data_IF_464505867611
#
_entry.id   IF_464505867611
#
_cell.length_a   1.000
_cell.length_b   1.000
_cell.length_c   1.000
_cell.angle_alpha   90.00
_cell.angle_beta   90.00
_cell.angle_gamma   90.00
#
_symmetry.space_group_name_H-M   'P 1'
#
loop_
_entity.id
_entity.type
_entity.pdbx_description
1 polymer ?
#
# COMPACT_ATOMS: atom_id res chain seq x y z
N UNK A 1 2.26 -6.77 10.72
CA UNK A 1 1.28 -8.14 9.83
C UNK A 1 1.29 -8.94 8.70
N UNK A 2 1.89 -9.55 8.55
CA UNK A 2 1.79 -10.42 7.10
C UNK A 2 0.48 -10.63 6.84
N UNK A 3 -0.13 -9.32 5.84
CA UNK A 3 -1.74 -10.10 5.17
C UNK A 3 -1.45 -11.42 4.19
N UNK A 4 -1.89 -12.24 5.23
CA UNK A 4 -2.09 -13.56 4.47
C UNK A 4 -3.54 -13.53 3.56
N UNK A 5 -3.26 -13.38 2.57
CA UNK A 5 -4.96 -13.54 1.92
C UNK A 5 -5.41 -14.99 2.55
N UNK A 6 -6.55 -14.45 3.51
CA UNK A 6 -7.34 -15.73 3.88
C UNK A 6 -7.70 -17.25 3.24
N UNK A 7 -7.63 -16.46 1.74
CA UNK A 7 -8.26 -17.42 0.73
C UNK A 7 -7.58 -18.75 0.53
N UNK A 8 -6.15 -18.97 0.97
CA UNK A 8 -5.26 -20.03 0.91
C UNK A 8 -5.10 -20.72 2.58
N UNK A 9 -5.97 -21.65 2.76
CA UNK A 9 -6.34 -22.45 3.69
C UNK A 9 -5.40 -23.41 4.16
N UNK A 10 -4.14 -23.40 4.99
CA UNK A 10 -2.69 -24.06 5.57
C UNK A 10 -2.35 -24.39 3.62
N UNK A 11 -2.40 -24.06 2.76
CA UNK A 11 -1.33 -24.04 1.59
C UNK A 11 -0.13 -23.24 1.64
N UNK A 12 0.57 -23.24 1.25
CA UNK A 12 1.01 -22.25 1.01
C UNK A 12 1.86 -21.92 -0.86
N UNK A 13 1.52 -21.01 -1.02
CA UNK A 13 1.62 -20.38 -2.46
C UNK A 13 2.88 -19.20 -2.28
N UNK A 14 3.45 -20.10 -3.03
CA UNK A 14 5.30 -19.17 -2.98
C UNK A 14 4.55 -17.50 -4.01
N UNK A 15 5.26 -16.67 -3.06
CA UNK A 15 5.48 -15.55 -3.35
C UNK A 15 6.58 -14.93 -3.85
N UNK A 16 6.74 -13.52 -4.84
CA UNK A 16 7.53 -12.96 -5.36
C UNK A 16 7.69 -11.70 -4.98
N UNK A 17 8.05 -10.52 -4.37
CA UNK A 17 8.23 -8.97 -4.48
C UNK A 17 8.94 -8.52 -5.33
N UNK A 18 8.83 -7.67 -6.39
CA UNK A 18 9.45 -7.20 -7.25
C UNK A 18 9.16 -5.64 -7.03
N UNK A 19 10.44 -5.22 -6.40
CA UNK A 19 11.28 -3.84 -5.95
C UNK A 19 10.76 -3.22 -6.99
N UNK A 20 10.82 -3.13 -8.25
CA UNK A 20 11.26 -2.06 -9.40
C UNK A 20 9.93 -1.98 -10.09
N UNK A 21 8.61 -2.93 -9.88
CA UNK A 21 6.96 -2.58 -10.28
C UNK A 21 6.23 -2.41 -9.14
N UNK A 22 6.83 -2.52 -7.60
CA UNK A 22 5.91 -2.62 -6.39
C UNK A 22 4.95 -3.17 -6.64
N UNK A 23 5.36 -4.60 -7.12
CA UNK A 23 3.91 -5.43 -7.07
C UNK A 23 4.46 -6.95 -6.72
N UNK A 24 3.26 -7.73 -6.67
CA UNK A 24 3.31 -9.26 -5.89
C UNK A 24 3.26 -10.11 -6.95
N UNK A 25 4.02 -11.05 -7.23
CA UNK A 25 3.97 -11.98 -8.13
C UNK A 25 3.58 -13.61 -7.34
N UNK A 26 2.70 -13.98 -7.89
CA UNK A 26 2.65 -15.73 -7.39
C UNK A 26 2.47 -16.77 -7.76
N UNK A 27 2.96 -17.74 -7.58
CA UNK A 27 2.87 -19.04 -8.62
C UNK A 27 2.01 -19.78 -8.31
N UNK A 28 1.58 -19.51 -10.10
CA UNK A 28 0.25 -20.17 -11.05
C UNK A 28 0.00 -21.37 -10.07
N UNK A 29 1.06 -22.87 -10.44
CA UNK A 29 1.12 -23.80 -10.29
C UNK A 29 1.21 -24.38 -8.73
N UNK A 30 0.42 -23.37 -7.98
CA UNK A 30 0.62 -23.45 -6.26
C UNK A 30 -0.31 -23.10 -5.98
N UNK A 31 -1.29 -21.89 -6.82
CA UNK A 31 -2.46 -21.37 -7.07
C UNK A 31 -3.16 -22.45 -7.54
N UNK A 32 -3.13 -23.30 -8.54
CA UNK A 32 -3.63 -24.65 -9.34
C UNK A 32 -3.76 -25.59 -8.10
N UNK A 33 -2.61 -25.71 -7.53
CA UNK A 33 -2.65 -26.90 -6.57
C UNK A 33 -3.42 -26.75 -4.92
N UNK A 34 -3.70 -25.48 -5.00
CA UNK A 34 -4.50 -24.79 -4.23
C UNK A 34 -6.29 -25.27 -3.94
N UNK A 35 -6.62 -25.03 -5.63
CA UNK A 35 -7.75 -24.38 -5.84
C UNK A 35 -8.48 -25.47 -7.13
N UNK A 36 -7.45 -26.15 -7.61
CA UNK A 36 -7.79 -27.36 -8.60
C UNK A 36 -8.16 -28.73 -7.81
N UNK A 37 -9.11 -29.55 -7.85
CA UNK A 37 -9.68 -30.66 -6.96
C UNK A 37 -8.96 -31.68 -7.30
N UNK A 38 -8.80 -32.50 -6.23
CA UNK A 38 -7.78 -33.27 -5.47
C UNK A 38 -7.64 -34.08 -6.82
N UNK A 39 -8.42 -34.85 -7.51
CA UNK A 39 -8.21 -35.38 -8.48
C UNK A 39 -7.07 -35.33 -9.41
N UNK A 40 -6.24 -33.78 -9.16
CA UNK A 40 -5.19 -33.96 -10.83
C UNK A 40 -3.86 -34.01 -9.66
N UNK A 41 -3.08 -35.29 -9.23
CA UNK A 41 -2.13 -35.72 -8.91
C UNK A 41 -0.49 -34.44 -9.07
N UNK A 42 -0.70 -34.14 -9.88
CA UNK A 42 0.17 -33.28 -11.12
C UNK A 42 -0.25 -31.71 -11.63
N UNK A 43 -0.23 -30.38 -10.16
CA UNK A 43 -0.42 -28.96 -10.15
C UNK A 43 -0.30 -28.80 -11.55
N UNK A 44 1.14 -29.03 -12.22
CA UNK A 44 1.60 -28.55 -13.62
C UNK A 44 1.30 -29.19 -14.12
N UNK A 45 0.54 -30.26 -14.37
CA UNK A 45 -0.13 -30.51 -15.79
C UNK A 45 -1.47 -30.54 -15.65
N UNK A 46 -2.16 -29.84 -14.55
CA UNK A 46 -3.38 -28.90 -14.46
C UNK A 46 -2.99 -28.10 -15.47
N UNK A 47 -1.84 -27.06 -14.53
CA UNK A 47 -1.70 -25.86 -15.11
C UNK A 47 -1.30 -25.96 -17.22
N UNK A 48 -0.70 -26.53 -17.07
CA UNK A 48 -0.45 -26.75 -18.51
C UNK A 48 -1.74 -26.64 -19.59
N UNK A 49 -2.65 -28.08 -18.85
CA UNK A 49 -4.07 -28.08 -19.62
C UNK A 49 -5.15 -26.89 -19.85
N UNK A 50 -5.01 -26.17 -18.60
CA UNK A 50 -5.51 -24.65 -18.58
C UNK A 50 -4.98 -23.77 -19.44
N UNK A 51 -3.82 -23.69 -19.15
CA UNK A 51 -3.10 -22.66 -19.75
C UNK A 51 -3.43 -22.70 -21.72
N UNK A 52 -3.49 -23.58 -21.81
CA UNK A 52 -3.82 -24.20 -23.36
C UNK A 52 -5.04 -24.07 -23.60
N UNK A 53 -5.94 -24.02 -22.78
CA UNK A 53 -7.24 -23.63 -22.84
C UNK A 53 -7.66 -22.58 -23.13
N UNK A 54 -7.28 -21.68 -22.12
CA UNK A 54 -6.81 -20.08 -21.68
C UNK A 54 -6.22 -19.68 -23.32
N UNK A 55 -5.17 -19.84 -23.56
CA UNK A 55 -4.90 -19.39 -25.14
C UNK A 55 -5.33 -19.18 -26.02
N UNK A 56 -6.36 -20.41 -26.47
CA UNK A 56 -7.58 -21.26 -27.35
C UNK A 56 -8.29 -20.32 -26.99
N UNK A 57 -8.80 -19.50 -26.12
CA UNK A 57 -9.95 -18.30 -25.47
C UNK A 57 -9.72 -17.32 -25.77
N UNK A 58 -8.32 -16.74 -26.47
CA UNK A 58 -7.51 -15.40 -26.25
C UNK A 58 -7.27 -14.70 -24.89
N UNK A 59 -7.28 -15.82 -23.72
CA UNK A 59 -7.30 -15.14 -22.64
C UNK A 59 -6.16 -14.68 -22.66
N UNK A 60 -5.94 -13.12 -21.74
CA UNK A 60 -4.29 -11.94 -21.24
C UNK A 60 -3.84 -12.66 -20.11
N UNK A 61 -4.29 -14.03 -19.34
CA UNK A 61 -3.70 -14.48 -18.57
C UNK A 61 -2.72 -15.41 -18.77
N UNK A 62 -2.89 -15.85 -20.10
CA UNK A 62 -1.23 -16.77 -20.73
C UNK A 62 -0.62 -15.54 -21.20
N UNK A 63 -1.18 -14.42 -21.91
CA UNK A 63 0.26 -13.66 -21.98
C UNK A 63 0.62 -12.74 -21.02
N UNK A 64 0.28 -12.31 -19.91
CA UNK A 64 0.96 -12.09 -18.65
C UNK A 64 1.57 -12.40 -17.94
N UNK A 65 1.98 -13.73 -18.37
CA UNK A 65 2.09 -15.18 -17.60
C UNK A 65 3.77 -14.56 -17.31
N UNK A 66 4.62 -14.44 -16.18
CA UNK A 66 5.81 -14.23 -16.09
C UNK A 66 6.74 -15.62 -15.83
N UNK A 67 7.80 -16.02 -16.62
CA UNK A 67 8.40 -16.76 -15.94
C UNK A 67 9.74 -16.76 -14.86
N UNK A 68 9.90 -16.45 -13.74
CA UNK A 68 10.43 -15.92 -12.55
C UNK A 68 10.99 -17.02 -11.81
N UNK A 69 12.22 -16.79 -11.62
CA UNK A 69 12.79 -17.64 -10.31
C UNK A 69 12.35 -17.72 -9.08
N UNK A 70 11.95 -18.89 -8.75
CA UNK A 70 11.23 -19.03 -7.51
C UNK A 70 11.94 -20.25 -6.64
N UNK A 71 11.79 -19.66 -5.77
CA UNK A 71 12.85 -21.30 -4.54
C UNK A 71 10.99 -22.17 -4.65
N UNK A 72 12.11 -23.64 -4.68
CA UNK A 72 11.24 -24.46 -4.41
C UNK A 72 11.59 -25.27 -3.01
N UNK A 73 10.94 -25.90 -2.69
CA UNK A 73 11.01 -27.35 -1.51
C UNK A 73 12.61 -27.91 -1.35
N UNK A 74 13.34 -28.15 -2.17
CA UNK A 74 14.61 -28.76 -2.12
C UNK A 74 15.21 -28.07 -2.16
N UNK A 75 15.33 -26.35 -2.27
CA UNK A 75 16.05 -24.99 -1.88
C UNK A 75 16.28 -24.42 -3.03
N UNK A 76 15.84 -25.08 -4.27
CA UNK A 76 17.14 -25.06 -5.50
C UNK A 76 15.82 -23.59 -6.23
N UNK A 77 16.53 -23.21 -7.18
CA UNK A 77 15.92 -22.38 -7.97
C UNK A 77 14.99 -22.50 -9.74
N UNK A 78 13.91 -22.63 -9.80
CA UNK A 78 13.41 -23.33 -11.13
C UNK A 78 12.32 -21.66 -11.37
N UNK A 79 12.48 -21.84 -12.63
CA UNK A 79 11.77 -21.23 -13.64
C UNK A 79 10.40 -21.36 -13.55
N UNK A 80 9.51 -20.37 -12.47
CA UNK A 80 8.09 -20.72 -12.37
C UNK A 80 7.08 -19.70 -13.01
N UNK A 81 5.92 -20.35 -13.70
CA UNK A 81 5.04 -19.50 -14.21
C UNK A 81 4.29 -18.68 -13.25
N UNK A 82 4.23 -17.34 -13.30
CA UNK A 82 4.19 -16.68 -12.36
C UNK A 82 2.87 -15.03 -12.47
N UNK A 83 2.59 -14.73 -11.86
CA UNK A 83 1.03 -14.16 -12.15
C UNK A 83 1.10 -12.46 -11.14
N UNK A 84 0.78 -11.44 -11.62
CA UNK A 84 0.90 -10.63 -10.73
C UNK A 84 -0.75 -10.60 -10.43
N UNK A 85 -1.25 -9.95 -8.97
CA UNK A 85 -2.24 -9.86 -8.21
C UNK A 85 -3.76 -9.96 -9.00
N UNK A 86 -3.87 -9.28 -10.42
CA UNK A 86 -4.86 -9.12 -11.10
C UNK A 86 -5.20 -10.24 -12.21
N UNK A 87 -3.81 -10.79 -12.62
CA UNK A 87 -3.44 -11.70 -13.38
C UNK A 87 -3.77 -13.46 -12.69
N UNK A 88 -3.71 -12.99 -11.07
CA UNK A 88 -3.92 -14.50 -10.60
C UNK A 88 -5.72 -14.31 -10.28
N UNK A 89 -6.50 -13.17 -9.62
CA UNK A 89 -8.04 -13.35 -9.77
C UNK A 89 -8.30 -13.13 -10.94
N UNK A 90 -8.08 -13.02 -12.48
CA UNK A 90 -8.46 -13.43 -13.17
C UNK A 90 -8.35 -15.16 -13.68
N UNK A 91 -7.25 -15.53 -12.89
CA UNK A 91 -6.88 -16.69 -13.21
C UNK A 91 -8.06 -17.67 -12.43
N UNK A 92 -8.34 -17.31 -11.08
CA UNK A 92 -9.20 -18.30 -10.14
C UNK A 92 -10.81 -18.31 -10.60
N UNK A 93 -11.41 -17.05 -11.20
CA UNK A 93 -12.56 -16.86 -12.35
C UNK A 93 -12.61 -18.10 -13.60
N UNK A 94 -11.13 -18.64 -14.02
CA UNK A 94 -11.43 -19.52 -14.68
C UNK A 94 -11.19 -21.03 -14.28
N UNK A 95 -10.89 -21.23 -13.22
CA UNK A 95 -10.52 -22.49 -12.28
C UNK A 95 -11.73 -23.69 -12.13
N UNK A 96 -12.29 -24.32 -13.02
CA UNK A 96 -13.18 -24.87 -12.53
C UNK A 96 -13.97 -26.07 -11.50
N UNK A 97 -13.77 -25.33 -10.65
CA UNK A 97 -13.79 -25.89 -8.98
C UNK A 97 -14.60 -25.68 -8.30
N UNK A 98 -15.50 -26.32 -7.35
CA UNK A 98 -15.89 -26.09 -6.29
C UNK A 98 -14.95 -25.17 -4.67
N UNK A 99 -13.72 -25.38 -4.99
CA UNK A 99 -12.99 -24.98 -3.93
C UNK A 99 -12.40 -23.63 -4.74
N UNK A 100 -12.62 -23.27 -5.65
CA UNK A 100 -12.59 -22.08 -6.23
C UNK A 100 -13.91 -21.34 -5.86
N UNK A 101 -14.75 -21.44 -5.40
CA UNK A 101 -16.54 -20.97 -5.81
C UNK A 101 -16.29 -20.10 -4.64
N UNK A 102 -16.22 -20.12 -3.09
CA UNK A 102 -16.10 -19.04 -2.08
C UNK A 102 -15.10 -17.88 -2.45
N UNK A 103 -14.20 -17.85 -3.58
CA UNK A 103 -12.83 -16.91 -4.20
C UNK A 103 -14.00 -16.07 -5.20
N UNK A 104 -14.77 -16.74 -5.57
CA UNK A 104 -15.89 -15.96 -7.15
C UNK A 104 -16.82 -15.57 -6.46
N UNK A 105 -17.71 -16.12 -5.37
CA UNK A 105 -18.11 -15.14 -4.80
C UNK A 105 -18.00 -14.07 -3.92
N UNK A 106 -16.90 -14.22 -3.39
CA UNK A 106 -16.02 -12.97 -2.78
C UNK A 106 -15.95 -11.89 -3.86
N UNK A 107 -15.28 -12.21 -5.11
CA UNK A 107 -15.31 -11.58 -5.87
C UNK A 107 -16.18 -11.14 -6.45
N UNK A 108 -17.67 -11.22 -6.57
CA UNK A 108 -18.99 -10.84 -6.90
C UNK A 108 -19.24 -10.11 -5.97
N UNK A 109 -18.85 -10.38 -4.67
CA UNK A 109 -19.45 -9.10 -3.46
C UNK A 109 -18.52 -8.10 -3.85
N UNK A 110 -17.20 -8.45 -3.77
CA UNK A 110 -16.40 -7.15 -3.94
C UNK A 110 -17.09 -6.05 -5.02
N UNK A 111 -17.09 -6.84 -6.37
CA UNK A 111 -18.11 -5.63 -7.52
C UNK A 111 -19.28 -5.40 -7.09
N UNK A 112 -20.20 -6.17 -6.31
CA UNK A 112 -21.24 -5.44 -6.08
C UNK A 112 -20.92 -3.92 -5.18
N UNK A 113 -20.59 -4.61 -4.30
CA UNK A 113 -20.14 -3.70 -3.53
C UNK A 113 -19.73 -2.34 -3.88
N UNK A 114 -18.43 -2.11 -4.75
CA UNK A 114 -18.05 -1.43 -5.86
C UNK A 114 -18.65 -0.42 -6.89
N UNK A 115 -19.71 -1.09 -7.31
CA UNK A 115 -21.00 -0.65 -7.84
C UNK A 115 -22.35 0.42 -7.13
N UNK A 116 -22.52 -0.50 -5.71
CA UNK A 116 -23.23 0.42 -4.52
C UNK A 116 -22.02 1.41 -4.05
N UNK A 117 -21.14 2.13 -4.08
CA UNK A 117 -20.30 2.92 -3.54
C UNK A 117 -19.91 4.26 -4.67
N UNK A 118 -20.09 3.39 -5.90
CA UNK A 118 -20.41 4.67 -7.47
C UNK A 118 -21.70 5.23 -7.25
N UNK A 119 -23.12 4.64 -6.95
CA UNK A 119 -24.08 5.14 -6.45
C UNK A 119 -24.10 5.91 -5.14
N UNK A 120 -23.55 5.45 -4.15
CA UNK A 120 -23.39 6.54 -3.13
C UNK A 120 -21.82 6.31 -2.33
N UNK A 121 -21.11 7.21 -2.91
CA UNK A 121 -20.20 7.41 -2.15
C UNK A 121 -20.05 7.94 -0.48
N UNK A 122 -20.44 8.11 -0.36
CA UNK A 122 -20.49 7.81 1.23
C UNK A 122 -20.23 6.45 1.87
N UNK A 123 -20.56 5.88 1.20
CA UNK A 123 -20.21 4.02 1.63
C UNK A 123 -18.62 3.44 1.72
N UNK A 124 -17.99 4.75 0.33
CA UNK A 124 -16.77 4.32 -0.03
C UNK A 124 -15.65 5.08 0.78
N UNK A 125 -16.35 5.95 1.87
CA UNK A 125 -15.61 7.33 3.00
C UNK A 125 -16.10 6.04 4.18
N UNK A 126 -17.32 5.64 4.90
CA UNK A 126 -17.73 4.73 5.55
C UNK A 126 -16.14 3.39 5.53
N UNK A 127 -16.31 3.16 4.67
CA UNK A 127 -15.33 1.73 4.53
C UNK A 127 -13.86 1.74 4.40
N UNK A 128 -13.68 2.92 3.99
CA UNK A 128 -12.38 3.65 4.27
C UNK A 128 -12.09 3.28 5.78
N UNK A 129 -12.96 4.20 6.16
CA UNK A 129 -12.90 4.39 7.64
C UNK A 129 -13.01 2.93 8.99
N UNK A 130 -13.79 2.31 8.39
CA UNK A 130 -13.83 0.91 8.84
C UNK A 130 -12.69 -0.16 8.85
N UNK A 131 -11.61 -0.24 7.81
CA UNK A 131 -10.52 -0.32 7.18
C UNK A 131 -9.26 0.20 8.54
N UNK A 132 -8.97 1.33 8.86
CA UNK A 132 -8.47 1.83 9.57
C UNK A 132 -8.87 1.69 11.12
N UNK A 133 -10.41 1.26 11.49
CA UNK A 133 -10.70 0.76 12.68
C UNK A 133 -10.37 -0.59 12.79
N UNK A 134 -10.36 -1.62 12.13
CA UNK A 134 -9.95 -2.92 11.80
C UNK A 134 -8.67 -3.55 12.10
N UNK A 135 -7.46 -1.81 11.65
CA UNK A 135 -6.02 -1.82 11.75
C UNK A 135 -5.79 -1.71 12.91
N UNK A 136 -6.97 -0.80 14.40
CA UNK A 136 -6.44 -0.24 15.65
C UNK A 136 -6.01 1.19 15.54
N UNK A 137 -6.23 1.42 14.53
CA UNK A 137 -6.46 3.26 14.56
C UNK A 137 -7.36 3.76 15.23
N UNK A 138 -7.02 4.71 16.21
CA UNK A 138 -8.19 5.38 17.39
C UNK A 138 -8.82 6.52 15.87
N UNK A 139 -10.09 6.76 16.47
CA UNK A 139 -10.67 7.35 15.82
C UNK A 139 -10.45 9.09 15.49
N UNK A 140 -9.50 9.90 16.59
CA UNK A 140 -8.81 10.64 16.18
C UNK A 140 -7.73 10.62 15.34
N UNK A 141 -6.78 9.47 14.98
CA UNK A 141 -5.80 9.28 14.15
C UNK A 141 -7.02 9.14 12.58
N UNK A 142 -8.25 8.52 12.77
CA UNK A 142 -8.59 8.54 11.53
C UNK A 142 -9.35 9.70 10.89
N UNK A 143 -9.70 10.82 11.57
CA UNK A 143 -10.54 12.21 11.35
C UNK A 143 -9.43 12.87 11.35
N UNK A 144 -8.18 12.75 11.30
CA UNK A 144 -7.11 13.20 11.01
C UNK A 144 -6.58 12.84 9.89
N UNK A 145 -6.28 11.78 9.59
CA UNK A 145 -6.01 10.67 8.28
C UNK A 145 -6.99 11.64 7.12
N UNK A 146 -8.03 11.28 7.53
CA UNK A 146 -9.22 12.02 6.45
C UNK A 146 -8.81 13.40 5.83
N UNK A 147 -8.22 14.33 6.96
CA UNK A 147 -8.04 15.93 6.57
C UNK A 147 -6.81 15.77 6.09
N UNK A 148 -5.97 14.80 6.08
CA UNK A 148 -4.79 15.09 5.05
C UNK A 148 -4.79 14.28 3.73
N UNK A 149 -6.05 13.27 3.25
CA UNK A 149 -6.46 13.06 1.91
C UNK A 149 -6.89 14.53 1.21
N UNK A 150 -7.69 15.26 2.05
CA UNK A 150 -7.69 16.77 0.93
C UNK A 150 -7.03 17.48 1.29
N UNK A 151 -6.16 17.93 2.20
CA UNK A 151 -4.66 18.76 1.99
C UNK A 151 -3.86 18.03 1.42
N UNK A 152 -3.48 16.82 1.07
CA UNK A 152 -3.41 16.08 -0.19
C UNK A 152 -3.74 16.67 -1.65
N UNK A 153 -5.03 16.61 -1.94
CA UNK A 153 -5.42 16.56 -2.99
C UNK A 153 -5.32 18.22 -3.35
N UNK A 154 -5.94 18.73 -2.48
CA UNK A 154 -5.52 20.53 -2.56
C UNK A 154 -4.62 20.73 -3.22
N UNK A 155 -3.00 19.74 -2.60
CA UNK A 155 -1.52 20.09 -3.49
C UNK A 155 -1.41 19.71 -4.83
N UNK A 156 -2.51 18.83 -4.60
CA UNK A 156 -2.14 18.19 -6.15
C UNK A 156 -2.65 19.28 -7.34
N UNK A 157 -3.85 19.66 -7.07
CA UNK A 157 -4.82 20.29 -7.73
C UNK A 157 -3.96 21.38 -7.94
N UNK A 158 -3.32 22.05 -6.89
CA UNK A 158 -2.80 23.26 -7.40
C UNK A 158 -1.49 23.22 -8.18
N UNK A 159 -0.49 21.92 -8.01
CA UNK A 159 0.71 21.11 -9.01
C UNK A 159 0.40 21.12 -10.20
N UNK A 160 -1.17 20.66 -10.59
CA UNK A 160 -1.79 20.74 -11.71
C UNK A 160 -2.15 21.81 -12.37
N UNK A 161 -2.55 22.97 -11.74
CA UNK A 161 -3.01 24.02 -12.18
C UNK A 161 -1.56 24.58 -13.01
N UNK A 162 -0.18 24.72 -12.78
CA UNK A 162 0.91 24.79 -13.05
C UNK A 162 1.47 23.91 -13.94
N UNK A 163 0.62 23.17 -14.34
CA UNK A 163 1.17 22.12 -16.01
C UNK A 163 2.00 21.12 -15.11
N UNK A 164 2.01 20.31 -13.89
CA UNK A 164 2.18 19.24 -13.35
C UNK A 164 1.18 18.09 -14.10
N UNK A 165 1.63 17.48 -14.66
CA UNK A 165 0.18 16.27 -15.58
C UNK A 165 1.19 14.99 -14.99
N UNK A 166 2.45 14.50 -15.14
CA UNK A 166 3.02 13.46 -15.15
C UNK A 166 2.76 12.88 -13.31
N UNK A 167 2.88 11.57 -13.41
CA UNK A 167 3.04 11.38 -12.45
C UNK A 167 4.29 10.91 -11.45
N UNK A 168 5.11 11.08 -12.62
CA UNK A 168 6.91 11.18 -11.95
C UNK A 168 6.74 11.97 -11.23
N UNK A 169 6.34 13.34 -11.74
CA UNK A 169 6.64 14.76 -12.10
C UNK A 169 6.37 15.00 -10.11
N UNK A 170 4.85 14.35 -9.95
CA UNK A 170 4.54 14.04 -8.28
C UNK A 170 4.98 13.60 -7.59
N UNK A 171 5.58 12.54 -7.97
CA UNK A 171 6.32 11.64 -7.13
C UNK A 171 7.81 12.33 -6.53
N UNK A 172 8.24 13.07 -7.77
CA UNK A 172 9.41 13.94 -7.12
C UNK A 172 9.35 15.17 -6.63
N UNK A 173 8.21 15.83 -6.41
CA UNK A 173 8.12 16.94 -5.87
C UNK A 173 7.19 16.34 -4.32
N UNK A 174 6.49 15.44 -4.56
CA UNK A 174 6.54 14.87 -2.90
C UNK A 174 8.30 14.09 -2.18
N UNK A 175 9.03 13.64 -3.27
CA UNK A 175 10.00 13.05 -2.67
C UNK A 175 10.94 14.10 -1.92
N UNK A 176 11.19 15.37 -2.53
CA UNK A 176 11.71 16.51 -2.29
C UNK A 176 10.90 17.17 -1.27
N UNK A 177 9.48 17.09 -0.77
CA UNK A 177 9.26 17.93 0.53
C UNK A 177 9.59 17.07 1.57
N UNK A 178 9.46 15.50 1.30
CA UNK A 178 9.59 14.71 2.38
C UNK A 178 10.54 14.96 2.85
N UNK A 179 11.86 14.73 2.27
CA UNK A 179 13.02 14.58 2.15
C UNK A 179 13.61 15.95 2.86
N UNK A 180 12.85 17.09 2.90
CA UNK A 180 12.80 18.28 3.27
C UNK A 180 12.97 18.38 4.55
N UNK A 181 11.76 18.07 5.14
CA UNK A 181 11.02 18.00 6.68
C UNK A 181 11.85 16.52 7.03
N UNK A 182 11.40 15.50 6.56
CA UNK A 182 11.83 14.32 7.62
C UNK A 182 13.21 13.68 7.67
N UNK A 183 14.65 14.81 6.51
CA UNK A 183 15.25 14.34 6.13
C UNK A 183 15.51 12.69 5.34
N UNK A 184 14.50 11.85 5.18
CA UNK A 184 14.72 10.85 4.61
C UNK A 184 13.88 10.88 3.23
N UNK A 185 14.47 10.18 1.95
CA UNK A 185 13.59 10.30 0.47
C UNK A 185 12.18 9.38 1.24
N UNK A 186 11.47 9.72 0.69
CA UNK A 186 9.90 8.77 0.62
C UNK A 186 10.24 6.79 0.71
N UNK A 187 11.20 6.80 -0.25
CA UNK A 187 11.71 5.15 -0.27
C UNK A 187 12.61 4.61 1.06
N UNK A 188 13.36 5.77 1.72
CA UNK A 188 14.12 5.37 3.17
C UNK A 188 13.76 5.28 3.96
N UNK A 189 11.94 6.36 4.02
CA UNK A 189 11.28 6.22 5.25
C UNK A 189 10.20 5.31 5.00
N UNK A 190 9.78 4.70 4.04
CA UNK A 190 9.11 3.45 3.90
C UNK A 190 9.62 2.09 4.27
N UNK A 191 11.08 2.14 4.22
CA UNK A 191 11.92 1.05 4.29
C UNK A 191 12.78 1.27 6.16
N UNK A 192 12.46 2.26 6.83
CA UNK A 192 12.74 2.60 8.16
C UNK A 192 11.41 2.15 8.87
N UNK A 193 10.29 2.36 8.12
CA UNK A 193 9.05 1.93 8.85
C UNK A 193 8.63 0.38 8.38
N UNK A 194 9.60 -0.55 7.91
CA UNK A 194 9.14 -1.84 7.37
C UNK A 194 7.97 -1.95 6.68
N UNK A 195 7.78 -1.18 5.53
CA UNK A 195 6.91 -0.70 4.19
C UNK A 195 7.11 -1.39 3.00
N UNK A 196 6.65 -2.24 2.36
CA UNK A 196 6.55 -2.48 0.76
C UNK A 196 5.46 -1.65 -0.37
N UNK A 197 4.98 -2.06 -0.48
CA UNK A 197 3.44 -1.31 -0.96
C UNK A 197 3.06 -0.37 -0.37
N UNK A 198 2.63 -0.74 0.52
CA UNK A 198 1.83 0.11 2.28
C UNK A 198 1.95 1.48 1.78
N UNK A 199 0.84 2.23 1.94
CA UNK A 199 0.92 4.14 2.47
C UNK A 199 1.69 4.11 3.31
N UNK A 200 2.99 5.48 3.03
CA UNK A 200 3.78 5.67 3.84
C UNK A 200 3.20 6.45 4.71
N UNK A 201 1.66 7.47 4.27
CA UNK A 201 1.34 8.16 5.76
C UNK A 201 -0.16 7.04 6.61
N UNK A 202 -0.80 5.98 5.73
CA UNK A 202 -0.91 5.66 6.61
C UNK A 202 -0.65 4.68 7.57
N UNK A 203 1.10 5.06 7.61
CA UNK A 203 1.60 4.51 8.81
C UNK A 203 2.36 5.31 9.50
N UNK A 204 2.40 6.94 9.18
CA UNK A 204 2.92 7.49 10.09
C UNK A 204 2.11 8.12 11.63
N UNK A 205 2.85 8.15 12.73
CA UNK A 205 1.87 8.74 13.94
C UNK A 205 1.88 10.27 13.68
N UNK A 206 0.57 10.07 15.24
CA UNK A 206 0.39 11.28 14.49
C UNK A 206 1.01 12.68 14.29
N UNK A 207 1.87 12.67 15.13
CA UNK A 207 3.11 13.76 15.25
C UNK A 207 3.75 13.82 13.52
N UNK A 208 4.04 12.70 12.88
CA UNK A 208 4.61 12.33 11.81
C UNK A 208 3.76 12.94 10.74
N UNK A 209 2.48 12.95 10.93
CA UNK A 209 1.41 13.32 9.96
C UNK A 209 0.75 14.62 9.79
N UNK A 210 1.06 15.15 11.39
CA UNK A 210 0.79 16.52 11.44
C UNK A 210 1.76 17.27 10.65
N UNK A 211 2.88 17.17 10.96
CA UNK A 211 4.38 17.75 10.12
C UNK A 211 4.47 17.20 8.59
N UNK A 212 4.03 16.14 8.42
CA UNK A 212 4.03 15.82 6.77
C UNK A 212 2.28 17.29 6.00
N UNK A 213 1.66 17.02 6.59
CA UNK A 213 -0.07 18.21 6.68
C UNK A 213 1.28 19.53 6.71
N UNK A 214 1.68 20.12 7.56
CA UNK A 214 1.94 21.11 7.89
C UNK A 214 2.80 21.58 6.43
N UNK A 215 3.98 20.49 6.05
CA UNK A 215 4.52 20.65 4.77
C UNK A 215 3.65 20.85 3.37
N UNK A 216 2.62 19.75 3.14
CA UNK A 216 1.88 20.35 2.24
C UNK A 216 0.95 21.44 2.03
N UNK A 217 0.46 21.59 3.32
CA UNK A 217 -0.39 23.15 3.26
C UNK A 217 0.75 24.69 3.29
N UNK A 218 2.13 24.37 3.81
CA UNK A 218 2.33 25.02 3.24
C UNK A 218 3.00 25.64 1.45
N UNK A 219 3.42 24.60 1.17
CA UNK A 219 3.35 23.93 -0.06
C UNK A 219 3.15 24.68 -1.07
N UNK A 220 1.32 24.46 -0.55
CA UNK A 220 0.30 24.99 -1.30
C UNK A 220 -0.06 26.75 -1.19
N UNK A 221 0.31 26.69 -0.15
CA UNK A 221 0.10 28.54 0.22
C UNK A 221 1.04 29.23 -0.65
N UNK A 222 2.33 28.52 -0.60
CA UNK A 222 3.54 29.38 -0.88
C UNK A 222 3.08 29.54 -3.08
N UNK A 223 3.03 28.01 -3.35
CA UNK A 223 2.40 27.94 -4.58
C UNK A 223 1.61 29.04 -5.70
N UNK A 224 0.40 29.13 -4.84
CA UNK A 224 -0.69 29.93 -4.60
C UNK A 224 -0.27 31.71 -4.57
N UNK A 225 1.03 31.76 -4.02
CA UNK A 225 1.65 33.35 -4.09
C UNK A 225 2.41 33.38 -5.37
N UNK A 226 3.07 32.74 -5.01
CA UNK A 226 4.28 32.67 -6.44
C UNK A 226 3.99 32.19 -7.47
N UNK A 227 2.92 31.16 -8.27
CA UNK A 227 2.57 31.33 -8.85
C UNK A 227 3.62 30.45 -10.02
N UNK A 228 4.16 29.57 -9.86
CA UNK A 228 5.15 29.28 -10.29
C UNK A 228 4.83 28.69 -11.69
N UNK A 229 5.98 29.18 -12.93
CA UNK A 229 6.17 28.77 -14.05
C UNK A 229 6.40 27.40 -14.34
N UNK A 230 7.48 26.96 -13.95
CA UNK A 230 8.39 25.79 -14.13
C UNK A 230 8.15 24.60 -12.98
N UNK A 231 8.68 23.28 -13.52
CA UNK A 231 8.81 22.06 -12.77
C UNK A 231 9.68 22.67 -11.82
N UNK A 232 11.12 23.33 -11.80
CA UNK A 232 12.24 23.36 -11.25
C UNK A 232 11.75 24.68 -9.73
N UNK A 233 10.69 25.61 -10.21
CA UNK A 233 10.16 26.49 -9.21
C UNK A 233 9.32 25.85 -8.17
N UNK A 234 8.34 24.92 -8.77
CA UNK A 234 7.79 23.82 -7.66
C UNK A 234 8.21 23.18 -7.24
N UNK A 235 9.29 22.22 -7.14
CA UNK A 235 10.62 21.69 -6.72
C UNK A 235 11.11 22.32 -5.86
N UNK A 236 11.42 23.56 -5.91
CA UNK A 236 11.90 24.85 -5.02
C UNK A 236 10.78 25.00 -3.95
N UNK A 237 9.80 25.50 -4.49
CA UNK A 237 8.64 25.70 -3.17
C UNK A 237 8.26 24.57 -2.74
N UNK A 238 8.20 23.09 -2.91
CA UNK A 238 8.01 22.19 -2.39
C UNK A 238 9.00 21.65 -1.20
N UNK A 239 10.13 21.86 -1.74
CA UNK A 239 11.35 22.14 -0.77
C UNK A 239 11.33 23.33 0.52
N UNK A 240 10.51 24.81 0.25
CA UNK A 240 10.43 25.41 1.58
C UNK A 240 9.45 25.20 2.20
N UNK A 241 8.41 24.33 1.73
CA UNK A 241 7.48 24.17 2.08
C UNK A 241 7.45 23.09 3.48
N UNK A 242 8.20 22.05 2.67
CA UNK A 242 9.37 20.95 3.72
C UNK A 242 9.85 21.33 4.87
N UNK A 243 10.58 22.88 4.59
CA UNK A 243 11.57 23.64 5.38
C UNK A 243 11.16 23.77 6.31
N UNK A 244 9.82 24.31 6.48
CA UNK A 244 9.00 24.89 7.75
C UNK A 244 8.79 24.08 8.76
N UNK A 245 7.85 22.65 8.00
CA UNK A 245 7.61 21.22 8.91
C UNK A 245 8.44 21.04 9.52
N UNK A 246 9.91 21.05 8.91
CA UNK A 246 11.45 20.33 9.22
C UNK A 246 11.49 21.19 10.52
N UNK A 247 11.73 22.83 10.91
CA UNK A 247 11.86 23.60 11.83
C UNK A 247 10.71 23.36 12.70
N UNK A 248 9.45 23.03 12.68
CA UNK A 248 8.61 22.66 13.66
C UNK A 248 9.19 21.42 13.99
N UNK A 249 9.67 20.59 13.28
CA UNK A 249 9.87 19.08 13.61
C UNK A 249 11.10 19.25 14.57
N UNK A 250 12.23 20.42 14.49
CA UNK A 250 13.39 20.21 15.19
C UNK A 250 12.97 20.95 16.36
N UNK A 251 11.89 21.91 16.45
CA UNK A 251 11.42 22.78 17.79
C UNK A 251 10.68 21.17 18.82
N UNK A 252 9.56 20.33 18.26
CA UNK A 252 8.72 19.66 18.70
C UNK A 252 10.24 18.25 19.49
N UNK A 253 10.83 17.91 18.73
CA UNK A 253 12.10 16.90 18.84
C UNK A 253 13.05 17.98 20.39
N UNK A 254 13.45 18.94 20.55
CA UNK A 254 13.78 19.61 21.42
C UNK A 254 12.93 19.26 22.60
N UNK A 255 11.75 19.83 22.42
CA UNK A 255 10.78 19.53 23.64
C UNK A 255 10.93 18.06 24.07
N UNK A 256 10.38 17.02 23.11
CA UNK A 256 10.27 16.30 24.02
C UNK A 256 11.69 15.19 24.13
N UNK A 257 12.73 15.69 23.72
CA UNK A 257 14.28 14.90 23.71
C UNK A 257 14.50 13.69 23.68
N UNK A 258 13.77 13.44 22.16
CA UNK A 258 13.45 12.53 21.55
C UNK A 258 13.41 13.01 19.65
N UNK A 259 13.66 11.70 18.88
CA UNK A 259 13.72 12.09 17.54
C UNK A 259 11.87 11.59 17.11
N UNK A 260 11.43 12.54 16.70
CA UNK A 260 9.58 12.24 15.90
C UNK A 260 9.60 11.25 14.70
N UNK A 261 10.83 10.95 14.07
CA UNK A 261 10.66 10.14 13.55
C UNK A 261 11.57 8.76 13.54
N UNK A 262 10.32 7.63 13.23
CA UNK A 262 10.37 6.48 14.10
C UNK A 262 9.98 5.55 13.40
N UNK A 263 10.63 3.95 13.54
CA UNK A 263 10.01 3.11 13.27
C UNK A 263 8.28 2.59 13.16
N UNK A 264 8.08 3.16 14.76
CA UNK A 264 6.42 2.84 15.40
C UNK A 264 6.06 3.50 13.82
N UNK A 265 4.94 2.70 14.06
CA UNK A 265 3.51 2.92 12.85
C UNK A 265 2.06 3.71 13.77
N UNK A 266 1.39 4.12 13.52
CA UNK A 266 0.12 4.95 14.35
C UNK A 266 -0.70 3.83 15.25
N UNK A 267 -0.42 2.48 14.68
CA UNK A 267 -1.21 1.32 15.12
C UNK A 267 -0.40 0.71 16.43
N UNK A 268 0.43 1.16 16.96
CA UNK A 268 1.55 0.57 17.62
C UNK A 268 1.90 1.45 19.24
N UNK A 269 1.50 0.87 20.28
CA UNK A 269 1.36 1.31 21.46
C UNK A 269 3.02 1.65 21.72
N UNK A 270 2.66 3.03 22.25
CA UNK A 270 4.15 4.15 23.12
C UNK A 270 4.53 3.27 23.73
N UNK A 271 6.02 2.98 24.00
CA UNK A 271 6.34 2.14 24.94
C UNK A 271 6.09 2.53 26.58
N UNK A 272 5.84 3.60 26.48
CA UNK A 272 5.44 4.51 28.13
C UNK A 272 3.89 3.97 28.42
N UNK A 273 3.15 3.48 27.74
CA UNK A 273 2.06 2.85 28.13
C UNK A 273 1.97 1.58 28.90
N UNK A 274 3.21 0.72 28.31
CA UNK A 274 3.17 -0.47 29.09
C UNK A 274 3.91 -0.71 30.39
N UNK A 275 4.29 0.29 31.35
CA UNK A 275 4.61 0.52 32.62
C UNK A 275 3.98 0.85 33.70
N UNK A 276 2.07 0.67 33.62
CA UNK A 276 1.41 1.29 34.26
C UNK A 276 0.53 0.31 34.60
N UNK A 277 0.41 -1.35 34.57
CA UNK A 277 -0.31 -2.14 34.58
C UNK A 277 0.57 -3.11 35.37
N UNK A 278 1.89 -2.60 35.99
CA UNK A 278 2.44 -3.75 37.03
C UNK A 278 2.96 -3.40 38.53
N UNK A 279 2.12 -2.12 38.82
CA UNK A 279 2.30 -1.75 39.93
C UNK A 279 0.98 -1.65 41.13
N UNK A 280 -0.16 -2.48 40.26
CA UNK A 280 -1.20 -2.15 41.31
C UNK A 280 -1.74 -3.65 41.87
N UNK A 281 -0.45 -4.37 42.44
CA UNK A 281 -0.64 -5.54 42.99
C UNK A 281 0.35 -5.67 44.35
N UNK A 282 0.52 -4.50 45.25
CA UNK A 282 1.14 -4.94 46.30
C UNK A 282 0.71 -4.42 47.35
N UNK A 283 -0.38 -4.49 47.90
CA UNK A 283 -1.16 -4.56 49.81
C UNK A 283 -2.11 -4.77 49.84
#
# INVERSE_FOLDING_TARGET
>A
MQNKIKVFENKQVRTLWNADEEEWYFSVVDVCNVLADSASKDPGAYWRKLKQRLKNEGSEVVTNCHGLKMQAADGKYYKTDCLDTKGVLRLVQSIPSPKAEPFKMWLAQVGSERLDEIADPEKAILRGADFYRAKGYTEGWINQRLQTIEMRKELTDEWKSHGIEQEKDYAILTNEMTKAWSGLSVKEYKKLKGLKKENLRDNMTNIELVLNMLAEVTTTAISKREQPDTFEESKTIAKRGGKVAKNARTDIESQLGQSVISPLNASDKPALEVKTDSDEEKD
#
